data_IF_871180997862
#
_entry.id   IF_871180997862
#
_cell.length_a   1.000
_cell.length_b   1.000
_cell.length_c   1.000
_cell.angle_alpha   90.00
_cell.angle_beta   90.00
_cell.angle_gamma   90.00
#
_symmetry.space_group_name_H-M   'P 1'
#
loop_
_entity.id
_entity.type
_entity.pdbx_description
1 polymer ?
#
# COMPACT_ATOMS: atom_id res chain seq x y z
N UNK A 1 6.65 3.72 -7.47
CA UNK A 1 6.59 3.49 -6.24
C UNK A 1 5.79 4.45 -5.87
N UNK A 2 4.72 4.11 -5.02
CA UNK A 2 3.65 4.68 -4.52
C UNK A 2 3.39 4.52 -3.07
N UNK A 3 3.61 5.71 -1.72
CA UNK A 3 3.28 5.26 -0.53
C UNK A 3 1.97 5.11 -0.35
N UNK A 4 1.61 4.53 0.83
CA UNK A 4 0.34 4.47 1.36
C UNK A 4 0.69 3.75 2.89
N UNK A 5 -0.78 4.64 3.29
CA UNK A 5 -1.20 4.30 5.07
C UNK A 5 -1.40 2.93 5.03
N UNK A 6 -0.67 2.02 6.53
CA UNK A 6 -1.62 1.23 6.72
C UNK A 6 -3.28 1.34 6.84
N UNK A 7 -3.98 2.52 7.36
CA UNK A 7 -5.77 2.70 7.18
C UNK A 7 -5.75 2.78 5.66
N UNK A 8 -5.04 3.05 4.73
CA UNK A 8 -5.64 3.12 3.43
C UNK A 8 -5.51 2.20 2.93
N UNK A 9 -4.46 1.18 2.88
CA UNK A 9 -4.17 -0.33 2.11
C UNK A 9 -5.42 -1.28 2.51
N UNK A 10 -5.69 -1.21 3.84
CA UNK A 10 -6.93 -1.68 4.99
C UNK A 10 -7.58 -1.56 4.23
N UNK A 11 -8.64 -0.20 3.79
CA UNK A 11 -9.97 0.26 3.79
C UNK A 11 -9.83 -0.21 1.97
N UNK A 12 -9.04 -0.03 1.22
CA UNK A 12 -8.61 0.20 -0.55
C UNK A 12 -8.09 -1.28 -1.17
N UNK A 13 -8.21 -2.68 -0.12
CA UNK A 13 -7.06 -4.19 -0.25
C UNK A 13 -7.23 -4.70 -1.39
N UNK A 14 -8.41 -4.79 -2.29
CA UNK A 14 -7.86 -5.35 -3.43
C UNK A 14 -7.79 -4.38 -4.77
N UNK A 15 -7.70 -2.85 -4.20
CA UNK A 15 -7.08 -2.00 -5.25
C UNK A 15 -5.50 -2.10 -5.71
N UNK A 16 -5.24 -2.44 -3.88
CA UNK A 16 -3.76 -2.28 -3.73
C UNK A 16 -3.19 -3.77 -4.22
N UNK A 17 -3.80 -4.49 -4.06
CA UNK A 17 -3.55 -5.82 -4.81
C UNK A 17 -3.84 -5.88 -6.27
N UNK A 18 -4.52 -5.02 -6.79
CA UNK A 18 -4.83 -5.00 -8.63
C UNK A 18 -3.64 -4.28 -9.00
N UNK A 19 -2.87 -3.54 -8.12
CA UNK A 19 -1.84 -2.80 -8.24
C UNK A 19 -0.76 -3.59 -8.32
N UNK A 20 -0.38 -3.77 -7.10
CA UNK A 20 0.75 -4.89 -7.64
C UNK A 20 0.81 -5.47 -8.69
N UNK A 21 -0.31 -6.48 -8.62
CA UNK A 21 -0.32 -7.37 -9.86
C UNK A 21 -0.14 -6.83 -10.93
N UNK A 22 -0.31 -5.71 -11.65
CA UNK A 22 0.20 -4.59 -12.90
C UNK A 22 1.24 -4.15 -12.66
N UNK A 23 2.19 -4.63 -11.57
CA UNK A 23 4.16 -4.33 -11.54
C UNK A 23 4.07 -3.19 -10.36
N UNK A 24 3.24 -2.45 -9.94
CA UNK A 24 3.18 -0.93 -9.00
C UNK A 24 4.06 -1.81 -7.88
N UNK A 25 4.84 -0.97 -7.02
CA UNK A 25 5.68 -1.11 -5.85
C UNK A 25 4.92 -0.24 -4.78
N UNK A 26 4.26 -0.79 -3.72
CA UNK A 26 3.55 -0.37 -2.83
C UNK A 26 4.33 -0.17 -1.52
N UNK A 27 4.87 0.72 -0.93
CA UNK A 27 5.04 1.09 0.41
C UNK A 27 4.21 1.47 1.53
N UNK A 28 3.93 0.52 2.24
CA UNK A 28 2.94 0.70 3.34
C UNK A 28 3.63 1.19 4.52
N UNK A 29 2.88 2.51 5.04
CA UNK A 29 3.99 2.97 6.28
C UNK A 29 2.59 3.34 7.55
N UNK A 30 2.67 3.13 8.85
CA UNK A 30 2.05 3.39 9.77
C UNK A 30 2.65 4.28 11.07
N UNK A 31 1.97 5.32 11.31
CA UNK A 31 1.99 5.84 12.14
C UNK A 31 3.76 6.60 11.97
N UNK A 32 3.66 7.34 10.55
CA UNK A 32 4.71 7.83 10.17
C UNK A 32 6.33 6.83 9.63
N UNK A 33 6.47 5.42 9.86
CA UNK A 33 7.20 4.84 9.54
C UNK A 33 7.12 3.47 8.71
N UNK A 34 7.91 3.12 7.40
CA UNK A 34 7.70 2.16 6.74
C UNK A 34 7.48 0.60 7.23
N UNK A 35 6.45 -0.12 6.94
CA UNK A 35 6.33 -1.68 7.77
C UNK A 35 6.50 -2.48 6.76
N UNK A 36 5.74 -1.84 5.49
CA UNK A 36 5.95 -2.99 4.48
C UNK A 36 6.64 -2.37 3.25
#
# INVERSE_FOLDING_TARGET
MREVTASEASRNFSAVLDSVERGEIIVVTRAGRRVA
#
